data_IF_831330056477
#
_entry.id   IF_831330056477
#
_cell.length_a   1.000
_cell.length_b   1.000
_cell.length_c   1.000
_cell.angle_alpha   90.00
_cell.angle_beta   90.00
_cell.angle_gamma   90.00
#
_symmetry.space_group_name_H-M   'P 1'
#
loop_
_entity.id
_entity.type
_entity.pdbx_description
1 polymer ?
#
# COMPACT_ATOMS: atom_id res chain seq x y z
N UNK A 1 -25.04 -3.99 -14.13
CA UNK A 1 -24.30 -2.78 -13.65
C UNK A 1 -22.99 -3.67 -12.96
N UNK A 2 -22.26 -3.36 -13.06
CA UNK A 2 -20.74 -4.29 -12.88
C UNK A 2 -20.42 -3.44 -12.10
N UNK A 3 -20.77 -4.47 -10.53
CA UNK A 3 -20.26 -4.20 -9.25
C UNK A 3 -18.81 -3.85 -9.33
N UNK A 4 -18.16 -2.39 -9.46
CA UNK A 4 -16.97 -2.25 -9.33
C UNK A 4 -16.39 -2.23 -7.70
N UNK A 5 -15.66 -3.31 -7.88
CA UNK A 5 -15.04 -3.42 -6.58
C UNK A 5 -14.22 -2.25 -6.18
N UNK A 6 -14.30 -2.08 -5.15
CA UNK A 6 -13.33 -0.72 -4.38
C UNK A 6 -12.47 -1.37 -3.47
N UNK A 7 -11.19 -1.33 -3.36
CA UNK A 7 -10.23 -2.14 -2.75
C UNK A 7 -9.77 -0.85 -1.54
N UNK A 8 -9.31 -1.19 -0.31
CA UNK A 8 -8.32 -0.56 0.94
C UNK A 8 -7.44 -1.34 0.93
N UNK A 9 -6.15 -0.76 0.56
CA UNK A 9 -4.80 -1.47 0.52
C UNK A 9 -3.98 -0.42 1.85
N UNK A 10 -3.90 -1.22 2.85
CA UNK A 10 -2.97 -0.22 3.97
C UNK A 10 -1.43 -1.16 4.02
N UNK A 11 -0.31 -0.41 3.54
CA UNK A 11 0.92 -1.08 3.45
C UNK A 11 1.78 -0.31 3.80
N UNK A 12 3.18 -0.30 4.50
CA UNK A 12 4.42 0.35 5.06
C UNK A 12 5.51 0.99 3.66
N UNK A 13 5.51 2.20 3.33
CA UNK A 13 7.16 2.31 2.51
C UNK A 13 7.45 3.58 3.08
N UNK A 14 8.74 3.59 3.28
CA UNK A 14 9.90 4.35 3.47
C UNK A 14 9.45 4.86 4.99
N UNK A 15 9.11 4.23 6.23
CA UNK A 15 8.89 4.54 7.28
C UNK A 15 7.14 5.28 7.41
N UNK A 16 6.41 5.56 6.65
CA UNK A 16 5.23 5.54 6.41
C UNK A 16 4.19 4.82 6.44
N UNK A 17 3.03 4.59 6.93
CA UNK A 17 1.78 4.17 6.54
C UNK A 17 1.08 4.13 5.76
N UNK A 18 0.80 3.42 4.46
CA UNK A 18 -0.31 4.49 3.06
C UNK A 18 -1.57 3.70 2.95
N UNK A 19 -2.40 4.55 3.40
CA UNK A 19 -3.90 4.04 2.76
C UNK A 19 -4.24 4.54 1.85
N UNK A 20 -4.26 3.75 0.83
CA UNK A 20 -5.09 4.12 -0.41
C UNK A 20 -6.27 3.27 -0.95
N UNK A 21 -6.86 3.41 -1.86
CA UNK A 21 -7.93 2.91 -2.27
C UNK A 21 -8.28 2.68 -3.78
N UNK A 22 -8.23 1.48 -4.56
CA UNK A 22 -7.96 0.93 -5.72
C UNK A 22 -9.26 -0.10 -6.05
N UNK A 23 -9.33 0.34 -7.81
CA UNK A 23 -10.49 -0.73 -8.32
C UNK A 23 -10.05 -2.40 -8.63
N UNK A 24 -8.60 -2.45 -8.84
CA UNK A 24 -7.89 -3.65 -9.38
C UNK A 24 -6.69 -4.41 -8.25
N UNK A 25 -7.16 -5.57 -7.62
CA UNK A 25 -5.46 -6.13 -7.28
C UNK A 25 -5.76 -7.42 -7.40
N UNK A 26 -4.53 -7.68 -7.74
CA UNK A 26 -4.03 -9.15 -7.83
C UNK A 26 -2.62 -9.59 -7.74
N UNK A 27 -2.01 -10.56 -7.86
CA UNK A 27 -0.81 -11.38 -7.48
C UNK A 27 -0.74 -11.37 -8.68
N UNK A 28 0.34 -10.89 -9.55
CA UNK A 28 0.99 -10.92 -10.52
C UNK A 28 1.99 -11.47 -11.45
N UNK A 29 2.76 -11.36 -12.59
CA UNK A 29 3.85 -12.15 -12.82
C UNK A 29 4.95 -12.16 -12.08
N UNK A 30 5.03 -10.87 -11.22
CA UNK A 30 6.07 -10.33 -10.10
C UNK A 30 5.97 -11.58 -8.90
N UNK A 31 6.88 -12.33 -9.18
CA UNK A 31 6.31 -13.11 -7.43
C UNK A 31 6.45 -12.05 -6.25
N UNK A 32 6.22 -12.44 -5.36
CA UNK A 32 6.26 -11.87 -4.42
C UNK A 32 5.86 -10.18 -4.19
N UNK A 33 5.15 -10.04 -4.68
CA UNK A 33 4.14 -8.51 -5.17
C UNK A 33 2.88 -8.67 -5.22
N UNK A 34 2.23 -7.72 -4.30
CA UNK A 34 0.55 -7.51 -5.42
C UNK A 34 0.47 -6.41 -5.79
N UNK A 35 0.03 -6.42 -6.90
CA UNK A 35 -0.52 -5.62 -8.08
C UNK A 35 -1.49 -4.58 -7.64
N UNK A 36 -0.96 -3.41 -7.37
CA UNK A 36 -2.48 -2.22 -7.33
C UNK A 36 -2.43 -1.71 -8.46
N UNK A 37 -4.02 -1.62 -8.80
CA UNK A 37 -3.74 -0.59 -10.45
C UNK A 37 -5.31 0.01 -10.02
N UNK A 38 -5.47 1.25 -11.24
CA UNK A 38 -6.35 2.57 -11.35
C UNK A 38 -6.98 2.92 -9.76
N UNK A 39 -6.21 3.49 -9.30
CA UNK A 39 -6.00 4.20 -7.88
C UNK A 39 -7.10 5.28 -8.03
N UNK A 40 -7.52 5.38 -6.70
CA UNK A 40 -9.03 5.81 -6.34
C UNK A 40 -8.44 7.04 -5.88
N UNK A 41 -8.30 8.63 -6.02
CA UNK A 41 -8.52 9.56 -5.43
C UNK A 41 -9.61 10.18 -5.00
N UNK A 42 -9.99 10.78 -4.08
CA UNK A 42 -11.30 11.64 -4.04
C UNK A 42 -11.67 12.60 -4.77
N UNK A 43 -13.01 12.77 -4.98
CA UNK A 43 -13.26 13.57 -5.73
C UNK A 43 -13.44 15.07 -5.27
N UNK A 44 -12.81 16.01 -6.41
CA UNK A 44 -13.10 17.38 -5.96
C UNK A 44 -14.24 18.07 -5.94
N UNK A 45 -15.40 17.33 -5.69
CA UNK A 45 -16.44 18.05 -5.28
C UNK A 45 -17.02 18.61 -4.06
N UNK A 46 -16.36 17.95 -2.60
CA UNK A 46 -15.56 19.02 -1.44
C UNK A 46 -15.03 20.09 -1.67
N UNK A 47 -16.01 21.02 -0.91
CA UNK A 47 -14.71 22.45 -0.90
C UNK A 47 -13.49 22.45 1.01
N UNK A 48 -13.57 21.30 0.75
CA UNK A 48 -12.37 20.99 1.43
C UNK A 48 -11.80 19.69 1.38
N UNK A 49 -10.45 19.94 0.61
CA UNK A 49 -9.54 18.77 0.45
C UNK A 49 -8.49 18.10 1.67
N UNK A 50 -8.44 17.22 2.33
CA UNK A 50 -7.62 16.90 3.06
C UNK A 50 -5.92 16.92 2.54
N UNK A 51 -5.01 17.69 2.98
CA UNK A 51 -3.61 17.57 2.69
C UNK A 51 -2.77 16.89 2.84
N UNK A 52 -3.25 15.41 3.33
CA UNK A 52 -3.01 14.05 2.84
C UNK A 52 -2.65 13.23 1.99
N UNK A 53 -4.52 13.52 1.38
CA UNK A 53 -4.61 13.12 -0.13
C UNK A 53 -4.20 13.24 -1.47
N UNK A 54 -4.14 14.83 -1.04
CA UNK A 54 -3.15 15.98 -2.07
C UNK A 54 -1.66 15.47 -2.07
N UNK A 55 -1.04 14.98 -1.08
CA UNK A 55 -0.01 14.35 -1.28
C UNK A 55 0.10 12.95 -2.09
N UNK A 56 -0.98 12.17 -1.39
CA UNK A 56 -1.08 10.82 -2.49
C UNK A 56 -1.27 11.18 -3.77
N UNK A 57 -2.01 11.62 -3.95
CA UNK A 57 -2.22 12.34 -5.18
C UNK A 57 -1.24 12.57 -6.11
N UNK A 58 -0.39 13.39 -5.69
CA UNK A 58 0.51 14.11 -6.05
C UNK A 58 2.04 12.92 -6.31
N UNK A 59 2.09 12.52 -4.98
CA UNK A 59 3.28 11.04 -5.16
C UNK A 59 3.07 10.33 -6.47
N UNK A 60 1.23 9.41 -6.70
CA UNK A 60 0.48 8.47 -7.82
C UNK A 60 0.27 8.69 -8.76
N UNK A 61 0.39 10.58 -9.54
CA UNK A 61 -0.30 11.30 -10.33
C UNK A 61 0.11 10.74 -11.66
N UNK A 62 1.46 10.23 -11.95
CA UNK A 62 1.99 9.25 -12.57
C UNK A 62 2.27 7.71 -13.10
N UNK A 63 1.40 7.42 -11.92
CA UNK A 63 1.88 5.92 -11.47
C UNK A 63 0.59 4.98 -12.14
N UNK A 64 0.64 3.77 -13.20
CA UNK A 64 -0.31 3.19 -13.82
C UNK A 64 -0.55 2.30 -12.85
N UNK A 65 0.72 1.74 -12.31
CA UNK A 65 0.69 0.23 -11.78
C UNK A 65 1.64 0.63 -10.35
N UNK A 66 1.45 0.12 -9.32
CA UNK A 66 1.97 -0.08 -7.87
C UNK A 66 2.28 -1.26 -7.82
N UNK A 67 3.68 -1.90 -7.38
CA UNK A 67 3.91 -3.27 -7.51
C UNK A 67 4.20 -3.04 -5.30
N UNK A 68 3.77 -3.53 -5.14
CA UNK A 68 3.98 -3.79 -3.42
C UNK A 68 4.49 -4.51 -2.43
N UNK A 69 5.41 -4.92 -2.28
CA UNK A 69 5.74 -6.29 -1.34
C UNK A 69 5.13 -6.58 -0.49
N UNK A 70 4.73 -8.04 -0.56
CA UNK A 70 3.76 -8.84 0.17
C UNK A 70 3.91 -8.58 1.63
N UNK A 71 5.16 -8.57 1.92
CA UNK A 71 5.87 -8.14 3.48
C UNK A 71 5.38 -6.98 3.92
N UNK A 72 5.35 -6.26 3.02
CA UNK A 72 5.27 -4.49 3.01
C UNK A 72 3.42 -4.40 3.13
N UNK A 73 2.73 -5.29 2.75
CA UNK A 73 1.34 -5.28 3.15
C UNK A 73 0.59 -5.07 4.49
N UNK A 74 0.15 -4.46 5.45
CA UNK A 74 -0.47 -4.29 6.40
C UNK A 74 -1.96 -5.32 6.18
N UNK A 75 -2.41 -4.78 5.45
CA UNK A 75 -3.65 -5.19 5.25
C UNK A 75 -4.59 -4.79 4.06
N UNK A 76 -5.63 -5.91 3.20
CA UNK A 76 -6.35 -5.50 2.21
C UNK A 76 -7.69 -5.79 2.48
N UNK A 77 -8.60 -5.03 2.39
CA UNK A 77 -10.20 -5.07 2.72
C UNK A 77 -10.40 -4.33 1.16
N UNK A 78 -11.58 -5.42 1.22
CA UNK A 78 -12.51 -4.89 -0.15
C UNK A 78 -13.83 -4.12 0.55
N UNK A 79 -14.37 -3.01 0.01
CA UNK A 79 -15.27 -2.13 0.68
C UNK A 79 -16.07 -1.65 0.16
N UNK A 80 -17.58 -1.72 0.35
CA UNK A 80 -18.62 -0.68 -0.22
C UNK A 80 -18.39 0.32 -0.75
N UNK A 81 -17.59 1.26 -0.16
CA UNK A 81 -17.63 2.98 -0.43
C UNK A 81 -15.85 2.97 -0.29
N UNK A 82 -15.72 3.97 -1.01
CA UNK A 82 -14.33 4.57 -0.96
C UNK A 82 -13.95 5.68 0.51
N UNK A 83 -13.30 5.82 0.92
CA UNK A 83 -13.23 6.77 2.58
C UNK A 83 -11.54 7.90 2.35
N UNK A 84 -11.30 8.51 2.95
CA UNK A 84 -10.16 8.91 2.25
C UNK A 84 -8.91 8.50 2.52
N UNK A 85 -7.94 8.26 1.62
CA UNK A 85 -6.75 7.91 1.47
C UNK A 85 -5.64 9.17 2.43
N UNK A 86 -4.45 8.35 3.07
CA UNK A 86 -3.85 9.32 3.95
C UNK A 86 -2.64 8.52 4.22
N UNK A 87 -1.38 9.16 4.35
CA UNK A 87 -0.18 8.79 4.49
C UNK A 87 0.21 9.34 5.84
N UNK A 88 0.22 8.20 6.85
CA UNK A 88 0.52 8.44 8.42
C UNK A 88 1.80 8.45 8.40
N UNK A 89 3.35 9.13 9.01
CA UNK A 89 4.37 8.94 9.18
C UNK A 89 4.62 7.61 10.88
N UNK A 90 5.50 6.41 10.33
CA UNK A 90 5.53 5.65 11.63
C UNK A 90 6.15 6.46 12.81
N UNK A 91 7.10 7.21 12.74
CA UNK A 91 7.44 8.25 13.87
C UNK A 91 7.76 9.59 13.62
N UNK A 92 7.44 9.99 15.07
CA UNK A 92 7.40 11.39 14.83
C UNK A 92 8.86 11.41 15.72
N UNK A 93 9.72 11.12 15.82
CA UNK A 93 11.28 11.35 16.15
C UNK A 93 12.16 11.09 14.92
N UNK A 94 13.05 12.05 14.40
CA UNK A 94 13.97 12.06 13.10
C UNK A 94 14.62 10.94 13.20
N UNK A 95 14.09 10.19 12.39
CA UNK A 95 15.07 8.49 12.03
C UNK A 95 15.05 8.70 10.56
N UNK A 96 16.63 8.85 10.52
CA UNK A 96 17.40 8.96 9.34
C UNK A 96 17.83 7.44 9.12
N UNK A 97 17.13 6.51 9.14
CA UNK A 97 17.17 4.91 8.69
C UNK A 97 16.00 4.68 8.50
N UNK A 98 15.86 4.55 7.16
CA UNK A 98 15.35 3.26 6.15
C UNK A 98 15.79 1.74 6.24
N UNK A 99 14.50 1.21 7.39
CA UNK A 99 14.60 -0.32 7.09
C UNK A 99 14.65 -0.92 5.84
N UNK A 100 15.74 -1.42 5.77
CA UNK A 100 16.06 -2.66 4.70
C UNK A 100 15.16 -3.50 4.70
N UNK A 101 14.74 -4.16 3.18
CA UNK A 101 14.27 -5.17 3.52
C UNK A 101 14.45 -6.37 3.83
N UNK A 102 14.14 -6.96 5.51
CA UNK A 102 14.73 -8.26 5.21
C UNK A 102 14.55 -9.66 4.27
N UNK A 103 15.34 -10.58 4.22
CA UNK A 103 15.21 -11.31 3.63
C UNK A 103 14.41 -12.25 4.00
N UNK A 104 13.49 -13.01 3.99
CA UNK A 104 12.82 -14.06 5.21
C UNK A 104 13.55 -15.95 5.13
N UNK A 105 14.09 -15.70 3.94
CA UNK A 105 14.48 -17.06 3.19
C UNK A 105 15.72 -17.27 3.91
N UNK A 106 15.99 -17.54 5.19
CA UNK A 106 17.35 -18.66 5.81
C UNK A 106 16.27 -19.73 5.87
N UNK A 107 16.64 -21.57 5.08
CA UNK A 107 16.22 -22.44 5.40
C UNK A 107 16.77 -22.53 6.91
N UNK A 108 15.94 -23.23 8.17
CA UNK A 108 16.53 -23.49 9.17
C UNK A 108 17.59 -24.39 8.96
N UNK A 109 18.77 -24.28 9.64
CA UNK A 109 20.17 -25.46 9.44
C UNK A 109 19.73 -27.00 9.66
N UNK A 110 19.61 -27.63 9.41
CA UNK A 110 19.04 -28.88 9.45
C UNK A 110 18.86 -29.46 10.99
N UNK A 111 17.87 -30.10 11.44
CA UNK A 111 17.74 -30.91 12.40
C UNK A 111 18.68 -32.48 12.02
N UNK A 112 19.98 -31.84 12.83
CA UNK A 112 20.74 -33.24 12.72
C UNK A 112 20.42 -33.55 14.24
N UNK A 113 20.03 -34.99 14.02
CA UNK A 113 19.78 -35.87 14.76
C UNK A 113 20.58 -36.37 16.04
N UNK A 114 20.09 -36.13 17.52
CA UNK A 114 20.61 -37.50 18.43
C UNK A 114 19.04 -37.93 19.19
#
# INVERSE_FOLDING_TARGET
MSNQNIFKVIFVNQGKVYEIYARNIYQGEMYGFIEVENLLFGEKTSVVVDPSEEKLKTEFQNTVRSYIPMHAIIRIDEVEKQGNGKIIPLSTKDGNVMPFPSTIYTPTPGGDGD
#
